data_IF_379724377090
#
_entry.id   IF_379724377090
#
_cell.length_a   1.000
_cell.length_b   1.000
_cell.length_c   1.000
_cell.angle_alpha   90.00
_cell.angle_beta   90.00
_cell.angle_gamma   90.00
#
_symmetry.space_group_name_H-M   'P 1'
#
loop_
_entity.id
_entity.type
_entity.pdbx_description
1 polymer ?
#
# COMPACT_ATOMS: atom_id res chain seq x y z
N UNK A 1 -7.11 -20.05 66.24
CA UNK A 1 -6.33 -19.58 66.89
C UNK A 1 -5.43 -19.56 66.30
N UNK A 2 -3.88 -19.16 65.92
CA UNK A 2 -3.10 -18.62 66.03
C UNK A 2 -1.97 -19.56 66.32
N UNK A 3 -0.65 -20.30 65.70
CA UNK A 3 -0.07 -18.75 65.09
C UNK A 3 1.37 -19.55 64.68
N UNK A 4 2.14 -18.55 63.55
CA UNK A 4 3.48 -18.23 63.08
C UNK A 4 4.48 -19.35 63.17
N UNK A 5 4.98 -19.87 61.80
CA UNK A 5 6.40 -19.52 62.11
C UNK A 5 6.99 -19.90 60.23
N UNK A 6 6.59 -18.47 59.38
CA UNK A 6 7.36 -18.74 58.67
C UNK A 6 9.21 -18.27 58.21
N UNK A 7 10.07 -18.99 58.30
CA UNK A 7 11.60 -18.34 58.09
C UNK A 7 11.52 -18.01 56.22
N UNK A 8 11.51 -16.20 56.31
CA UNK A 8 11.76 -15.20 55.26
C UNK A 8 12.94 -15.82 55.23
N UNK A 9 14.20 -16.44 54.13
CA UNK A 9 15.33 -15.80 53.74
C UNK A 9 14.80 -15.35 52.52
N UNK A 10 15.15 -13.89 52.48
CA UNK A 10 15.11 -13.15 50.78
C UNK A 10 16.69 -12.48 51.19
N UNK A 11 16.97 -12.01 49.99
CA UNK A 11 16.72 -11.99 48.33
C UNK A 11 18.38 -12.47 47.66
N UNK A 12 18.34 -12.24 46.35
CA UNK A 12 19.45 -11.94 45.34
C UNK A 12 20.28 -12.93 45.03
N UNK A 13 19.44 -13.83 43.80
CA UNK A 13 20.78 -14.12 42.78
C UNK A 13 19.90 -15.18 41.36
N UNK A 14 18.99 -13.81 40.59
CA UNK A 14 18.78 -14.75 38.81
C UNK A 14 17.83 -13.56 38.94
N UNK A 15 18.16 -12.25 38.19
CA UNK A 15 18.00 -11.74 37.62
C UNK A 15 17.42 -12.22 36.24
N UNK A 16 16.78 -12.96 35.97
CA UNK A 16 16.10 -13.15 34.55
C UNK A 16 14.79 -12.44 34.76
N UNK A 17 14.24 -11.77 34.03
CA UNK A 17 12.79 -10.92 33.65
C UNK A 17 11.96 -12.93 33.62
N UNK A 18 11.04 -12.89 34.57
CA UNK A 18 10.35 -14.71 33.80
C UNK A 18 9.74 -13.77 32.27
N UNK A 19 9.79 -15.00 31.72
CA UNK A 19 9.54 -14.88 30.13
C UNK A 19 7.66 -14.47 30.64
N UNK A 20 7.65 -13.09 29.91
CA UNK A 20 6.36 -12.32 29.83
C UNK A 20 5.86 -13.57 29.26
N UNK A 21 4.09 -13.43 29.82
CA UNK A 21 3.17 -14.42 29.31
C UNK A 21 3.02 -13.69 27.83
N UNK A 22 2.88 -15.04 27.28
CA UNK A 22 3.04 -14.80 25.59
C UNK A 22 1.23 -13.82 25.04
N UNK A 23 0.72 -14.17 25.81
CA UNK A 23 -0.80 -13.40 25.47
C UNK A 23 -0.58 -12.11 25.91
N UNK A 24 0.35 -11.45 26.79
CA UNK A 24 0.88 -10.13 27.10
C UNK A 24 1.42 -9.44 26.08
N UNK A 25 2.49 -10.24 25.04
CA UNK A 25 2.95 -9.76 23.76
C UNK A 25 1.77 -9.54 22.83
N UNK A 26 1.24 -10.71 22.66
CA UNK A 26 -0.12 -10.74 21.55
C UNK A 26 -0.58 -9.69 21.51
N UNK A 27 -1.01 -9.34 22.63
CA UNK A 27 -1.98 -7.93 22.85
C UNK A 27 -1.22 -6.77 22.86
N UNK A 28 -0.54 -6.59 23.40
CA UNK A 28 0.24 -4.95 23.18
C UNK A 28 0.74 -4.64 22.00
N UNK A 29 1.19 -5.82 20.91
CA UNK A 29 1.04 -5.94 19.59
C UNK A 29 -0.08 -5.52 19.14
N UNK A 30 -1.45 -5.96 19.31
CA UNK A 30 -2.49 -5.72 18.87
C UNK A 30 -3.10 -4.56 19.28
N UNK A 31 -2.69 -3.90 20.44
CA UNK A 31 -3.01 -2.65 20.82
C UNK A 31 -2.16 -1.52 19.70
N UNK A 32 -0.98 -1.94 19.22
CA UNK A 32 -0.01 -1.06 18.36
C UNK A 32 -0.51 -1.00 16.72
N UNK A 33 -1.06 -1.75 16.68
CA UNK A 33 -2.28 -1.57 15.28
C UNK A 33 -3.09 -0.93 15.24
N UNK A 34 -3.37 -0.34 13.96
CA UNK A 34 -4.41 0.75 13.91
C UNK A 34 -5.99 0.29 13.73
N UNK A 35 -6.71 0.62 13.79
CA UNK A 35 -8.40 -0.19 13.81
C UNK A 35 -8.33 -1.34 12.31
N UNK A 36 -8.48 -2.23 12.68
CA UNK A 36 -8.88 -3.41 11.35
C UNK A 36 -8.90 -4.59 11.98
N UNK A 37 -9.25 -5.42 10.80
CA UNK A 37 -9.46 -6.99 11.19
C UNK A 37 -8.43 -7.76 11.81
N UNK A 38 -7.01 -7.49 11.39
CA UNK A 38 -5.73 -7.77 11.91
C UNK A 38 -5.68 -7.72 13.83
N UNK A 39 -6.29 -6.48 13.85
CA UNK A 39 -5.96 -6.32 15.49
C UNK A 39 -7.23 -6.97 16.13
N UNK A 40 -8.20 -6.79 15.57
CA UNK A 40 -9.62 -7.79 16.32
C UNK A 40 -9.14 -9.56 16.44
N UNK A 41 -8.23 -10.27 15.03
CA UNK A 41 -7.59 -11.01 15.28
C UNK A 41 -6.99 -11.68 16.43
N UNK A 42 -6.07 -10.56 16.52
CA UNK A 42 -5.12 -10.66 17.74
C UNK A 42 -5.44 -10.31 18.97
N UNK A 43 -6.42 -9.79 19.25
CA UNK A 43 -7.11 -9.61 20.20
C UNK A 43 -7.90 -10.58 20.73
N UNK A 44 -8.43 -11.06 20.00
CA UNK A 44 -9.20 -12.60 19.88
C UNK A 44 -8.01 -13.89 20.34
N UNK A 45 -6.97 -14.01 19.99
CA UNK A 45 -6.19 -14.77 20.20
C UNK A 45 -5.12 -14.53 22.00
N UNK A 46 -4.90 -13.39 22.01
CA UNK A 46 -4.43 -12.93 23.46
C UNK A 46 -5.56 -13.65 24.05
N UNK A 47 -6.59 -12.88 24.00
CA UNK A 47 -7.89 -13.10 24.92
C UNK A 47 -8.06 -14.73 25.30
N UNK A 48 -8.30 -15.74 24.41
CA UNK A 48 -8.38 -17.15 24.48
C UNK A 48 -6.95 -17.91 25.19
N UNK A 49 -5.89 -16.82 24.91
CA UNK A 49 -4.75 -17.24 25.54
C UNK A 49 -4.44 -17.65 26.82
N UNK A 50 -5.06 -16.19 27.42
CA UNK A 50 -4.96 -15.49 28.94
C UNK A 50 -6.07 -16.63 29.54
N UNK A 51 -7.21 -17.12 28.88
CA UNK A 51 -8.47 -18.10 29.66
C UNK A 51 -7.93 -19.39 29.31
N UNK A 52 -6.82 -19.91 28.93
CA UNK A 52 -6.35 -21.18 29.21
C UNK A 52 -7.07 -22.55 28.34
N UNK A 53 -7.74 -21.72 27.45
CA UNK A 53 -8.87 -22.63 26.69
C UNK A 53 -8.80 -23.25 25.56
N UNK A 54 -7.61 -23.28 25.06
CA UNK A 54 -6.95 -24.18 23.84
C UNK A 54 -5.60 -24.28 23.42
N UNK A 55 -5.16 -25.21 22.89
CA UNK A 55 -3.89 -25.49 22.40
C UNK A 55 -3.65 -24.53 20.83
N UNK A 56 -2.89 -23.94 21.11
CA UNK A 56 -2.59 -22.51 19.94
C UNK A 56 -2.48 -23.05 18.69
N UNK A 57 -2.43 -24.20 18.20
CA UNK A 57 -3.05 -25.01 17.11
C UNK A 57 -4.78 -24.93 16.62
N UNK A 58 -5.54 -24.76 17.12
CA UNK A 58 -6.61 -24.84 17.67
C UNK A 58 -7.31 -23.09 16.86
N UNK A 59 -6.11 -22.42 17.35
CA UNK A 59 -6.54 -20.97 17.29
C UNK A 59 -6.44 -20.30 16.18
N UNK A 60 -4.91 -20.98 15.40
CA UNK A 60 -4.45 -20.56 14.33
C UNK A 60 -5.38 -21.25 12.94
N UNK A 61 -5.69 -22.30 13.70
CA UNK A 61 -6.53 -22.61 12.34
C UNK A 61 -7.67 -22.10 11.63
N UNK A 62 -8.47 -21.67 12.81
CA UNK A 62 -9.64 -20.80 13.14
C UNK A 62 -9.30 -19.37 11.49
N UNK A 63 -8.19 -18.88 11.84
CA UNK A 63 -7.70 -17.68 11.14
C UNK A 63 -7.19 -17.71 9.92
N UNK A 64 -6.76 -19.06 9.82
CA UNK A 64 -5.90 -20.11 8.37
C UNK A 64 -6.71 -19.22 7.29
N UNK A 65 -8.22 -18.72 7.02
CA UNK A 65 -8.74 -18.08 5.74
C UNK A 65 -7.99 -16.78 4.80
N UNK A 66 -7.44 -16.23 6.03
CA UNK A 66 -7.10 -14.38 5.84
C UNK A 66 -5.81 -14.00 6.14
N UNK A 67 -5.52 -14.09 7.34
CA UNK A 67 -4.28 -13.36 7.71
C UNK A 67 -2.61 -13.71 7.80
N UNK A 68 -1.35 -13.57 7.58
CA UNK A 68 -0.21 -13.13 7.00
C UNK A 68 0.35 -13.91 8.52
N UNK A 69 -0.56 -13.35 10.04
CA UNK A 69 -0.25 -13.34 11.25
C UNK A 69 -0.47 -14.61 11.82
N UNK A 70 -1.29 -15.24 11.38
CA UNK A 70 -1.57 -16.70 11.60
C UNK A 70 -0.21 -17.95 11.20
N UNK A 71 0.53 -17.86 9.91
CA UNK A 71 1.41 -18.37 9.77
C UNK A 71 2.54 -17.91 10.68
N UNK A 72 3.10 -16.79 10.87
CA UNK A 72 4.30 -16.23 11.20
C UNK A 72 4.02 -16.69 12.63
N UNK A 73 2.71 -16.85 13.60
CA UNK A 73 2.83 -17.41 14.80
C UNK A 73 2.89 -18.43 15.27
N UNK A 74 2.36 -19.54 14.08
CA UNK A 74 2.71 -20.64 14.28
C UNK A 74 4.07 -20.83 14.27
N UNK A 75 4.80 -20.39 13.34
CA UNK A 75 6.00 -20.54 13.27
C UNK A 75 6.99 -20.52 14.59
N UNK A 76 6.85 -19.48 15.05
CA UNK A 76 6.85 -18.20 16.31
C UNK A 76 6.72 -19.31 17.59
N UNK A 77 5.92 -20.39 17.68
CA UNK A 77 5.93 -21.19 18.25
C UNK A 77 6.61 -22.19 18.30
N UNK A 78 6.49 -23.04 16.97
CA UNK A 78 7.01 -24.35 16.70
C UNK A 78 8.86 -23.78 17.06
N UNK A 79 9.43 -22.79 17.08
CA UNK A 79 10.82 -22.32 17.21
C UNK A 79 11.03 -21.85 18.67
N UNK A 80 10.17 -21.42 19.67
CA UNK A 80 10.26 -21.36 20.93
C UNK A 80 11.02 -19.60 21.23
N UNK A 81 10.91 -18.78 19.85
CA UNK A 81 11.14 -17.27 19.72
C UNK A 81 10.19 -16.56 19.29
N UNK A 82 9.27 -17.03 20.08
CA UNK A 82 8.10 -16.06 19.71
C UNK A 82 8.12 -14.78 19.95
N UNK A 83 8.67 -14.16 20.87
CA UNK A 83 8.87 -12.34 21.46
C UNK A 83 9.95 -11.99 19.67
N UNK A 84 10.82 -12.71 19.65
CA UNK A 84 12.12 -11.98 18.90
C UNK A 84 10.99 -11.79 17.12
N UNK A 85 10.18 -12.96 16.53
CA UNK A 85 10.04 -13.07 15.55
C UNK A 85 8.80 -12.13 15.46
N UNK A 86 8.11 -12.18 16.30
CA UNK A 86 6.73 -11.00 16.32
C UNK A 86 7.62 -9.31 16.79
N UNK A 87 8.33 -8.97 17.50
CA UNK A 87 9.12 -7.82 17.44
C UNK A 87 9.65 -7.64 15.65
N UNK A 88 10.12 -8.63 15.34
CA UNK A 88 10.87 -8.26 13.62
C UNK A 88 9.41 -8.27 12.56
N UNK A 89 8.68 -8.69 13.19
CA UNK A 89 7.12 -8.76 12.16
C UNK A 89 6.71 -7.42 12.40
N UNK A 90 6.58 -7.13 13.55
CA UNK A 90 5.84 -5.60 13.83
C UNK A 90 6.50 -4.86 13.26
N UNK A 91 8.13 -4.93 13.34
CA UNK A 91 8.90 -3.65 12.42
C UNK A 91 8.24 -3.66 11.35
N UNK A 92 8.42 -4.67 11.16
CA UNK A 92 8.79 -4.73 9.10
C UNK A 92 7.25 -4.03 8.84
N UNK A 93 6.13 -4.72 9.13
CA UNK A 93 4.80 -4.41 8.95
C UNK A 93 4.42 -2.83 9.54
N UNK A 94 5.02 -2.25 10.57
CA UNK A 94 4.82 -0.83 10.84
C UNK A 94 5.79 0.31 9.49
N UNK A 95 6.93 0.00 9.23
CA UNK A 95 7.54 0.15 7.76
C UNK A 95 7.03 -0.09 6.77
N UNK A 96 6.72 -1.16 6.64
CA UNK A 96 5.92 -0.93 5.06
C UNK A 96 4.40 -0.83 5.29
N UNK A 97 3.41 0.09 6.33
CA UNK A 97 2.60 0.56 6.45
C UNK A 97 2.93 2.41 6.89
N UNK A 98 3.84 2.41 7.16
CA UNK A 98 4.46 3.81 6.91
C UNK A 98 4.55 4.17 5.94
N UNK A 99 5.60 3.13 4.71
CA UNK A 99 5.58 3.09 3.62
C UNK A 99 4.20 3.70 2.78
N UNK A 100 3.11 3.23 2.78
CA UNK A 100 2.14 3.03 1.84
C UNK A 100 1.13 4.41 2.39
N UNK A 101 1.49 4.41 4.02
CA UNK A 101 0.85 5.83 4.37
C UNK A 101 1.00 7.01 3.75
N UNK A 102 2.62 7.07 3.49
CA UNK A 102 2.95 8.26 2.76
C UNK A 102 2.48 8.11 1.25
N UNK A 103 3.05 6.74 0.60
CA UNK A 103 2.02 6.72 -0.79
C UNK A 103 0.93 7.26 -1.14
N UNK A 104 -0.42 7.36 0.07
CA UNK A 104 -1.91 7.61 -0.16
C UNK A 104 -1.78 9.00 0.25
N UNK A 105 -0.79 9.70 1.54
CA UNK A 105 -1.27 10.97 1.74
C UNK A 105 -0.83 12.29 0.75
N UNK A 106 0.32 11.76 -0.11
CA UNK A 106 0.55 12.57 -1.07
C UNK A 106 -0.19 12.48 -2.19
N UNK A 107 -1.05 11.54 -2.49
CA UNK A 107 -2.01 11.37 -3.36
C UNK A 107 -3.16 12.71 -3.31
N UNK A 108 -3.48 12.50 -1.87
CA UNK A 108 -4.43 13.70 -1.27
C UNK A 108 -3.91 15.18 -1.79
N UNK A 109 -3.21 15.74 -1.71
CA UNK A 109 -2.63 16.89 -2.26
C UNK A 109 -3.29 17.12 -4.06
N UNK A 110 -2.76 16.71 -4.85
CA UNK A 110 -3.35 17.24 -6.35
C UNK A 110 -4.69 16.31 -6.62
N UNK A 111 -5.08 15.45 -5.83
CA UNK A 111 -6.69 15.00 -6.19
C UNK A 111 -7.79 16.40 -5.50
N UNK A 112 -7.13 17.08 -4.79
CA UNK A 112 -8.05 17.79 -3.61
C UNK A 112 -7.89 19.19 -4.70
N UNK A 113 -6.34 19.69 -5.11
CA UNK A 113 -6.10 20.45 -6.16
C UNK A 113 -7.08 20.61 -7.24
N UNK A 114 -6.78 19.43 -7.93
CA UNK A 114 -7.42 19.47 -9.62
C UNK A 114 -9.23 19.07 -9.06
N UNK A 115 -9.41 18.74 -7.92
CA UNK A 115 -11.38 18.83 -7.68
C UNK A 115 -11.33 19.96 -7.59
N UNK A 116 -10.83 21.23 -6.87
CA UNK A 116 -10.58 22.81 -6.32
C UNK A 116 -11.13 23.76 -7.68
N UNK A 117 -10.14 23.23 -8.75
CA UNK A 117 -10.12 23.66 -10.03
C UNK A 117 -10.70 23.49 -10.92
N UNK A 118 -11.01 21.79 -10.71
CA UNK A 118 -12.00 21.85 -11.92
C UNK A 118 -13.77 22.92 -11.31
N UNK A 119 -14.10 22.73 -10.30
CA UNK A 119 -15.56 23.08 -9.45
C UNK A 119 -14.99 24.64 -9.51
N UNK A 120 -14.13 25.11 -9.71
CA UNK A 120 -13.68 26.81 -9.99
C UNK A 120 -13.62 27.09 -11.19
N UNK A 121 -13.62 26.33 -12.39
CA UNK A 121 -13.44 26.08 -13.75
C UNK A 121 -14.59 26.08 -14.21
N UNK A 122 -15.88 25.17 -13.87
CA UNK A 122 -17.37 24.87 -13.83
C UNK A 122 -18.13 25.54 -13.38
N UNK A 123 -17.75 26.33 -12.27
CA UNK A 123 -18.26 27.64 -11.78
C UNK A 123 -18.31 29.16 -12.83
N UNK A 124 -17.09 29.14 -13.13
CA UNK A 124 -16.73 29.80 -14.34
C UNK A 124 -17.38 29.78 -15.38
N UNK A 125 -17.16 28.58 -16.26
CA UNK A 125 -17.83 28.31 -17.29
C UNK A 125 -19.39 28.29 -17.50
N UNK A 126 -19.84 27.93 -16.07
CA UNK A 126 -21.52 27.98 -16.12
C UNK A 126 -21.87 29.23 -16.11
N UNK A 127 -21.32 30.14 -14.88
CA UNK A 127 -21.89 31.74 -15.10
C UNK A 127 -21.20 32.53 -15.67
N UNK A 128 -20.01 32.53 -15.79
CA UNK A 128 -19.42 34.07 -16.91
C UNK A 128 -19.40 33.65 -18.12
N UNK A 129 -19.85 32.77 -19.06
CA UNK A 129 -19.67 32.06 -20.55
C UNK A 129 -21.48 32.49 -20.64
N UNK A 130 -22.47 32.36 -19.88
CA UNK A 130 -23.45 32.57 -20.52
C UNK A 130 -24.03 34.41 -20.37
N UNK A 131 -23.25 35.16 -19.26
CA UNK A 131 -23.30 36.20 -19.69
C UNK A 131 -22.75 37.20 -20.83
N UNK A 132 -21.59 36.79 -20.77
CA UNK A 132 -21.01 36.73 -21.87
C UNK A 132 -21.44 36.70 -23.31
N UNK A 133 -21.89 35.58 -23.54
CA UNK A 133 -22.47 34.92 -24.41
C UNK A 133 -24.00 35.83 -24.93
N UNK A 134 -24.62 36.42 -23.90
CA UNK A 134 -26.04 37.17 -23.99
C UNK A 134 -25.09 38.70 -24.58
N UNK A 135 -24.17 39.17 -24.09
CA UNK A 135 -23.67 40.15 -24.63
C UNK A 135 -23.28 40.45 -25.82
N UNK A 136 -22.39 39.24 -26.25
CA UNK A 136 -21.98 39.37 -27.57
C UNK A 136 -22.98 39.20 -28.76
N UNK A 137 -23.91 37.99 -28.34
CA UNK A 137 -25.33 38.26 -29.22
C UNK A 137 -26.40 39.35 -29.64
N UNK A 138 -26.07 40.40 -28.51
CA UNK A 138 -26.95 41.38 -28.43
C UNK A 138 -26.05 42.42 -29.41
N UNK A 139 -24.52 42.54 -29.77
CA UNK A 139 -23.83 43.42 -30.42
C UNK A 139 -24.06 42.81 -32.24
N UNK A 140 -24.54 41.47 -32.41
CA UNK A 140 -24.51 40.95 -33.47
C UNK A 140 -23.13 40.03 -34.15
N UNK A 141 -22.10 40.05 -33.33
CA UNK A 141 -20.98 39.79 -33.77
C UNK A 141 -20.59 38.38 -33.68
N UNK A 142 -20.17 37.98 -34.88
CA UNK A 142 -19.66 36.19 -35.03
C UNK A 142 -19.13 36.00 -33.96
N UNK A 143 -19.14 35.23 -32.98
CA UNK A 143 -18.10 34.77 -31.96
C UNK A 143 -16.95 33.71 -32.42
N UNK A 144 -16.00 33.93 -31.71
CA UNK A 144 -14.79 33.24 -32.70
C UNK A 144 -14.54 31.42 -32.00
N UNK A 145 -14.24 31.00 -33.05
CA UNK A 145 -13.85 29.35 -32.98
C UNK A 145 -14.24 28.68 -31.40
N UNK A 146 -13.05 29.56 -30.92
CA UNK A 146 -12.19 28.98 -29.58
C UNK A 146 -13.37 29.40 -28.46
N UNK A 147 -14.34 30.46 -28.38
CA UNK A 147 -15.75 30.58 -28.07
C UNK A 147 -16.58 30.14 -27.62
N UNK A 148 -17.12 29.36 -29.17
CA UNK A 148 -17.83 28.23 -29.61
C UNK A 148 -17.92 27.20 -28.87
N UNK A 149 -16.34 26.83 -28.94
CA UNK A 149 -16.26 25.35 -28.00
C UNK A 149 -16.50 25.77 -26.74
N UNK A 150 -15.56 26.66 -26.02
CA UNK A 150 -15.96 26.64 -24.51
C UNK A 150 -17.63 27.01 -24.35
N UNK A 151 -18.98 27.49 -24.91
CA UNK A 151 -20.06 27.10 -25.08
C UNK A 151 -20.74 25.78 -25.07
N UNK A 152 -19.86 25.48 -26.02
CA UNK A 152 -20.51 23.77 -26.00
C UNK A 152 -20.03 22.98 -25.20
N UNK A 153 -18.93 23.03 -24.58
CA UNK A 153 -18.46 22.47 -23.09
C UNK A 153 -19.15 23.23 -21.98
N UNK A 154 -19.92 24.38 -22.13
CA UNK A 154 -20.14 24.76 -21.06
C UNK A 154 -21.65 24.32 -21.14
N UNK A 155 -22.82 24.28 -22.08
CA UNK A 155 -23.69 23.95 -21.99
C UNK A 155 -23.57 22.22 -22.21
N UNK A 156 -22.78 21.51 -22.34
CA UNK A 156 -22.69 20.08 -22.06
C UNK A 156 -22.46 20.12 -20.34
N UNK A 157 -21.48 20.68 -19.92
CA UNK A 157 -21.54 20.92 -18.41
C UNK A 157 -22.42 21.55 -17.69
N UNK A 158 -23.63 21.92 -17.97
CA UNK A 158 -24.57 22.26 -17.49
C UNK A 158 -25.99 21.30 -17.51
N UNK A 159 -26.18 20.70 -18.66
CA UNK A 159 -26.68 19.60 -19.00
C UNK A 159 -26.75 18.36 -18.62
N UNK A 160 -25.38 18.16 -18.14
CA UNK A 160 -24.51 16.67 -16.98
C UNK A 160 -23.45 17.04 -15.96
N UNK A 161 -24.28 17.68 -15.68
CA UNK A 161 -23.30 18.50 -14.20
C UNK A 161 -23.46 17.51 -13.62
N UNK A 162 -24.87 16.58 -12.95
CA UNK A 162 -25.10 15.68 -12.20
C UNK A 162 -24.05 14.65 -12.78
N UNK A 163 -23.90 13.95 -14.09
CA UNK A 163 -22.64 12.88 -14.57
C UNK A 163 -21.32 13.43 -14.32
N UNK A 164 -21.21 14.57 -14.26
CA UNK A 164 -19.70 15.01 -14.26
C UNK A 164 -19.15 14.99 -12.47
N UNK A 165 -20.42 15.21 -11.77
CA UNK A 165 -20.07 14.95 -10.28
C UNK A 165 -20.28 13.89 -9.96
N UNK A 166 -20.76 12.64 -10.79
CA UNK A 166 -20.67 11.10 -11.01
C UNK A 166 -19.49 10.86 -11.86
N UNK A 167 -18.77 11.58 -12.18
CA UNK A 167 -17.27 11.37 -12.84
C UNK A 167 -16.55 11.44 -11.81
N UNK A 168 -16.60 12.50 -11.37
CA UNK A 168 -15.17 13.13 -10.40
C UNK A 168 -15.79 12.41 -9.16
N UNK A 169 -16.26 12.18 -8.85
CA UNK A 169 -16.67 10.87 -7.81
C UNK A 169 -16.35 9.54 -7.77
N UNK A 170 -16.79 9.15 -9.42
CA UNK A 170 -16.09 8.05 -9.72
C UNK A 170 -14.61 7.95 -9.90
N UNK A 171 -13.86 8.99 -10.27
CA UNK A 171 -12.38 9.18 -10.28
C UNK A 171 -12.40 8.76 -8.65
N UNK A 172 -13.04 9.44 -8.06
CA UNK A 172 -12.28 9.66 -6.36
C UNK A 172 -12.70 8.18 -5.56
N UNK A 173 -13.50 7.81 -6.33
CA UNK A 173 -13.90 6.30 -5.80
C UNK A 173 -12.83 4.90 -6.64
N UNK A 174 -12.42 5.95 -7.74
CA UNK A 174 -11.82 4.48 -8.20
C UNK A 174 -10.97 3.62 -7.65
N UNK A 175 -9.82 4.10 -6.99
CA UNK A 175 -8.74 3.68 -5.92
C UNK A 175 -9.33 2.64 -4.84
N UNK A 176 -10.94 3.12 -4.58
CA UNK A 176 -11.85 2.57 -3.62
C UNK A 176 -12.55 1.53 -4.52
N UNK A 177 -12.59 1.48 -5.60
CA UNK A 177 -13.45 0.41 -6.51
C UNK A 177 -12.25 -0.63 -7.19
N UNK A 178 -11.36 -0.12 -7.20
CA UNK A 178 -10.06 -1.23 -7.24
C UNK A 178 -9.61 -2.44 -6.15
N UNK A 179 -10.15 -1.24 -5.05
CA UNK A 179 -10.02 -2.54 -3.83
C UNK A 179 -11.06 -3.93 -3.88
N UNK A 180 -12.46 -3.15 -4.12
CA UNK A 180 -13.69 -4.36 -4.81
C UNK A 180 -13.34 -5.33 -5.81
N UNK A 181 -12.63 -4.88 -7.29
CA UNK A 181 -12.61 -6.08 -7.80
C UNK A 181 -12.52 -7.41 -7.89
N UNK A 182 -13.02 -8.06 -7.84
CA UNK A 182 -12.87 -9.63 -7.55
C UNK A 182 -11.64 -9.75 -9.12
N UNK A 183 -10.82 -10.74 -8.48
CA UNK A 183 -9.78 -11.05 -8.64
C UNK A 183 -8.35 -10.55 -8.39
N UNK A 184 -8.09 -11.11 -7.71
CA UNK A 184 -6.56 -10.35 -6.80
C UNK A 184 -5.35 -10.13 -8.03
N UNK A 185 -4.96 -11.35 -8.54
CA UNK A 185 -3.69 -11.51 -9.86
C UNK A 185 -3.94 -9.89 -10.49
N UNK A 186 -5.27 -10.42 -11.44
CA UNK A 186 -5.47 -9.93 -12.66
C UNK A 186 -5.43 -7.86 -11.73
N UNK A 187 -6.08 -7.54 -10.57
CA UNK A 187 -5.81 -6.36 -10.51
C UNK A 187 -4.37 -5.98 -10.15
N UNK A 188 -3.45 -7.11 -9.52
CA UNK A 188 -2.15 -6.61 -9.28
C UNK A 188 -1.24 -6.77 -11.01
N UNK A 189 -1.72 -7.37 -12.30
CA UNK A 189 -1.44 -7.38 -13.29
C UNK A 189 -1.60 -5.96 -13.66
N UNK A 190 -2.72 -5.72 -13.81
CA UNK A 190 -3.23 -4.28 -14.17
C UNK A 190 -2.69 -3.02 -13.63
N UNK A 191 -2.37 -2.97 -12.03
CA UNK A 191 -1.94 -1.72 -11.47
C UNK A 191 -0.17 -2.39 -11.55
N UNK A 192 0.45 -3.02 -12.23
CA UNK A 192 2.12 -3.38 -12.53
C UNK A 192 2.16 -2.53 -13.80
N UNK A 193 1.19 -2.69 -15.15
CA UNK A 193 1.10 -2.18 -16.07
C UNK A 193 1.46 -0.63 -16.43
N UNK A 194 0.88 0.21 -15.30
CA UNK A 194 1.55 1.41 -15.21
C UNK A 194 3.10 1.52 -14.77
N UNK A 195 3.71 2.16 -15.89
CA UNK A 195 5.22 1.66 -15.39
C UNK A 195 6.09 2.50 -14.49
N UNK A 196 5.31 3.66 -13.62
CA UNK A 196 5.96 4.19 -12.11
C UNK A 196 5.43 3.68 -11.02
N UNK A 197 3.91 3.24 -11.16
CA UNK A 197 3.26 2.34 -10.23
C UNK A 197 3.62 1.25 -9.91
N UNK A 198 4.37 0.78 -10.96
CA UNK A 198 4.32 -0.86 -11.25
C UNK A 198 5.82 -1.60 -10.74
N UNK A 199 6.80 -0.51 -10.74
CA UNK A 199 7.74 -0.42 -10.71
C UNK A 199 8.15 -0.65 -8.90
N UNK A 200 7.23 0.91 -9.01
CA UNK A 200 7.28 0.62 -6.97
C UNK A 200 6.84 -0.28 -5.97
N UNK A 201 5.29 -0.91 -6.73
CA UNK A 201 4.79 -2.05 -6.14
C UNK A 201 5.62 -3.05 -6.35
N UNK A 202 6.48 -2.90 -7.72
CA UNK A 202 7.41 -4.86 -7.69
C UNK A 202 8.44 -4.46 -6.27
N UNK A 203 9.21 -3.23 -6.21
CA UNK A 203 10.01 -3.09 -5.15
C UNK A 203 9.36 -3.19 -4.05
N UNK A 204 8.45 -2.54 -3.89
CA UNK A 204 7.50 -3.07 -2.19
C UNK A 204 7.54 -4.10 -1.91
N UNK A 205 6.55 -5.18 -3.24
CA UNK A 205 6.42 -6.61 -3.05
C UNK A 205 7.68 -7.23 -2.40
N UNK A 206 8.42 -7.20 -3.44
CA UNK A 206 10.21 -7.79 -3.38
C UNK A 206 11.01 -7.21 -1.72
N UNK A 207 10.74 -6.04 -1.38
CA UNK A 207 10.85 -5.69 -0.17
C UNK A 207 10.30 -5.97 0.87
N UNK A 208 9.24 -6.48 1.03
CA UNK A 208 8.50 -7.78 1.78
C UNK A 208 8.60 -8.67 1.91
N UNK A 209 8.63 -9.58 0.82
CA UNK A 209 9.64 -10.95 0.90
C UNK A 209 10.81 -10.99 1.72
N UNK A 210 11.90 -10.04 0.92
CA UNK A 210 12.86 -10.46 1.86
C UNK A 210 12.70 -10.48 3.02
N UNK A 211 11.95 -9.03 3.83
CA UNK A 211 12.04 -8.68 5.03
C UNK A 211 11.84 -10.15 5.69
N UNK A 212 10.52 -10.55 5.34
CA UNK A 212 9.63 -11.49 5.99
C UNK A 212 10.40 -12.85 5.95
N UNK A 213 11.37 -13.29 5.01
CA UNK A 213 11.75 -14.34 4.71
C UNK A 213 13.02 -13.97 5.71
N UNK A 214 13.84 -13.01 5.99
CA UNK A 214 14.71 -13.38 6.92
C UNK A 214 14.43 -13.83 8.02
N UNK A 215 13.07 -12.67 8.85
CA UNK A 215 12.46 -13.35 10.24
C UNK A 215 12.44 -14.45 10.03
N UNK A 216 12.33 -15.59 9.36
CA UNK A 216 11.67 -16.96 9.12
C UNK A 216 13.05 -17.59 9.36
N UNK A 217 14.01 -17.24 8.47
CA UNK A 217 15.16 -17.94 8.52
C UNK A 217 16.07 -18.00 9.78
N UNK A 218 15.46 -16.29 10.37
CA UNK A 218 16.52 -16.03 11.87
C UNK A 218 15.62 -17.11 12.82
N UNK A 219 14.43 -17.49 13.13
CA UNK A 219 13.39 -18.06 13.34
C UNK A 219 13.83 -19.51 13.30
N UNK A 220 15.15 -20.10 12.40
CA UNK A 220 15.81 -21.42 12.06
C UNK A 220 14.53 -22.09 11.65
N UNK A 221 13.70 -21.65 10.34
CA UNK A 221 13.04 -22.82 10.14
C UNK A 221 13.27 -23.07 8.25
N UNK A 222 13.34 -24.34 7.96
CA UNK A 222 13.71 -24.72 7.04
C UNK A 222 13.53 -23.91 6.26
N UNK A 223 14.00 -24.01 4.79
CA UNK A 223 13.72 -22.68 3.55
C UNK A 223 12.16 -23.13 3.10
N UNK A 224 12.30 -24.45 2.77
CA UNK A 224 10.88 -24.68 1.74
C UNK A 224 9.97 -24.53 2.59
N UNK A 225 9.79 -24.78 4.41
CA UNK A 225 8.43 -24.18 5.05
C UNK A 225 8.62 -22.76 5.14
N UNK A 226 9.78 -22.10 5.40
CA UNK A 226 9.76 -21.15 5.40
C UNK A 226 8.88 -20.10 3.81
N UNK A 227 9.15 -20.42 3.01
CA UNK A 227 8.72 -20.10 1.75
C UNK A 227 6.76 -20.47 1.55
N UNK A 228 6.60 -21.93 1.96
CA UNK A 228 5.46 -22.14 2.00
C UNK A 228 4.52 -21.20 3.03
N UNK A 229 4.95 -20.26 4.09
CA UNK A 229 4.21 -19.52 4.58
C UNK A 229 4.71 -18.37 4.57
N UNK A 230 5.23 -18.19 3.66
CA UNK A 230 5.34 -16.57 2.70
C UNK A 230 4.04 -16.48 1.97
N UNK A 231 4.16 -17.63 1.18
CA UNK A 231 3.01 -17.70 0.09
C UNK A 231 1.72 -17.49 0.80
N UNK A 232 1.15 -17.57 2.03
CA UNK A 232 0.47 -17.52 2.51
C UNK A 232 0.16 -15.97 3.40
N UNK A 233 1.19 -15.37 3.85
CA UNK A 233 1.33 -14.50 4.36
C UNK A 233 1.15 -13.29 3.10
N UNK A 234 2.09 -13.00 2.10
CA UNK A 234 2.45 -11.91 1.26
C UNK A 234 0.90 -11.55 0.94
N UNK A 235 1.22 -10.45 0.43
CA UNK A 235 -0.23 -9.46 0.10
C UNK A 235 -0.22 -9.26 -1.57
N UNK A 236 1.00 -8.94 -2.23
CA UNK A 236 0.89 -9.45 -3.56
C UNK A 236 0.87 -10.63 -3.79
N UNK A 237 -0.16 -10.81 -4.90
CA UNK A 237 -0.50 -12.02 -5.13
C UNK A 237 0.43 -12.49 -6.23
N UNK A 238 1.09 -12.23 -6.93
CA UNK A 238 2.29 -12.70 -8.00
C UNK A 238 3.61 -13.03 -6.92
N UNK A 239 3.80 -12.22 -5.70
CA UNK A 239 4.97 -12.72 -5.27
C UNK A 239 4.85 -14.02 -4.18
N UNK A 240 2.74 -14.33 -3.69
CA UNK A 240 2.47 -15.34 -3.53
C UNK A 240 2.86 -16.54 -4.00
N UNK A 241 2.69 -16.46 -5.58
CA UNK A 241 2.40 -17.47 -6.70
C UNK A 241 4.09 -17.94 -6.99
N UNK A 242 4.96 -16.89 -6.98
CA UNK A 242 6.48 -16.80 -6.75
C UNK A 242 6.87 -17.65 -5.69
N UNK A 243 6.45 -17.39 -4.23
CA UNK A 243 6.79 -18.37 -2.43
C UNK A 243 6.23 -19.79 -2.94
N UNK A 244 4.92 -19.95 -3.54
CA UNK A 244 4.78 -21.12 -3.61
C UNK A 244 5.43 -21.94 -4.76
N UNK A 245 5.68 -21.50 -5.62
CA UNK A 245 6.28 -22.42 -6.94
C UNK A 245 7.72 -22.84 -6.16
N UNK A 246 8.88 -21.64 -5.95
CA UNK A 246 9.68 -22.12 -4.62
C UNK A 246 9.64 -22.67 -3.80
N UNK A 247 8.58 -22.79 -3.00
CA UNK A 247 8.79 -23.84 -2.03
C UNK A 247 8.31 -25.33 -2.62
N UNK A 248 7.88 -25.78 -3.75
CA UNK A 248 7.35 -26.85 -4.35
C UNK A 248 9.01 -27.18 -4.79
N UNK A 249 9.83 -26.13 -5.51
CA UNK A 249 10.58 -26.95 -5.96
C UNK A 249 11.40 -27.14 -5.04
N UNK A 250 12.02 -26.09 -4.16
CA UNK A 250 12.94 -26.34 -3.19
C UNK A 250 12.79 -28.29 -2.26
N UNK A 251 11.40 -28.34 -2.18
CA UNK A 251 10.76 -29.44 -1.34
C UNK A 251 11.46 -30.35 -2.62
N UNK A 252 11.68 -30.66 -3.99
CA UNK A 252 11.73 -31.69 -4.83
C UNK A 252 13.15 -31.11 -5.28
N UNK A 253 13.95 -30.94 -4.45
CA UNK A 253 15.59 -31.03 -4.21
C UNK A 253 16.37 -30.26 -5.36
N UNK A 254 15.63 -29.01 -5.82
CA UNK A 254 16.21 -27.85 -6.65
C UNK A 254 16.76 -26.75 -5.56
N UNK A 255 18.25 -26.89 -6.08
CA UNK A 255 18.52 -25.68 -5.16
C UNK A 255 18.16 -24.51 -5.26
N UNK A 256 18.21 -23.43 -4.33
CA UNK A 256 17.37 -22.43 -4.36
C UNK A 256 17.38 -21.37 -5.04
N UNK A 257 18.68 -20.97 -5.64
CA UNK A 257 19.60 -20.32 -6.36
C UNK A 257 18.85 -20.18 -7.91
N UNK A 258 18.70 -21.61 -8.14
CA UNK A 258 18.44 -22.16 -9.58
C UNK A 258 16.31 -21.65 -9.48
N UNK A 259 15.72 -22.13 -8.17
CA UNK A 259 14.16 -22.24 -8.27
C UNK A 259 14.19 -20.55 -8.20
N UNK A 260 14.88 -19.83 -7.33
CA UNK A 260 14.71 -18.02 -7.40
C UNK A 260 14.89 -17.79 -9.06
N UNK A 261 15.72 -18.32 -9.74
CA UNK A 261 16.47 -17.78 -11.51
C UNK A 261 15.03 -17.80 -12.03
N UNK A 262 14.42 -19.38 -12.14
CA UNK A 262 13.25 -19.19 -12.71
C UNK A 262 12.15 -18.90 -12.55
N UNK A 263 12.10 -18.15 -11.79
CA UNK A 263 10.46 -17.56 -11.44
C UNK A 263 10.74 -16.17 -12.15
N UNK A 264 9.69 -15.61 -12.75
CA UNK A 264 9.32 -14.84 -13.73
C UNK A 264 9.47 -13.14 -13.28
N UNK A 265 8.28 -13.21 -11.85
CA UNK A 265 8.03 -12.50 -11.02
C UNK A 265 9.09 -12.16 -9.77
N UNK A 266 9.82 -13.10 -9.47
CA UNK A 266 11.11 -12.37 -8.78
C UNK A 266 11.98 -10.83 -9.26
N UNK A 267 12.73 -10.02 -8.89
CA UNK A 267 13.82 -9.52 -9.43
C UNK A 267 14.73 -10.37 -9.24
N UNK A 268 15.66 -10.11 -10.36
CA UNK A 268 17.08 -10.51 -10.61
C UNK A 268 17.96 -10.70 -9.53
N UNK A 269 17.67 -9.27 -9.12
CA UNK A 269 18.95 -8.46 -8.01
C UNK A 269 18.37 -9.51 -6.62
N UNK A 270 17.45 -10.12 -6.50
CA UNK A 270 17.02 -11.04 -5.41
C UNK A 270 17.84 -12.37 -5.49
N UNK A 271 18.04 -12.70 -6.44
CA UNK A 271 18.64 -14.31 -6.42
C UNK A 271 20.12 -14.30 -5.89
N UNK A 272 20.73 -13.34 -5.50
CA UNK A 272 21.68 -13.09 -5.14
C UNK A 272 22.32 -14.02 -3.65
N UNK A 273 21.46 -13.44 -3.16
CA UNK A 273 21.29 -14.12 -1.60
C UNK A 273 21.32 -15.72 -1.54
N UNK A 274 19.96 -16.27 -2.48
CA UNK A 274 19.45 -17.91 -2.22
C UNK A 274 20.72 -18.47 -2.79
N UNK A 275 21.92 -17.98 -2.80
CA UNK A 275 23.18 -18.94 -3.10
C UNK A 275 23.92 -19.39 -1.72
N UNK A 276 23.74 -18.29 -1.19
CA UNK A 276 24.41 -18.52 0.62
C UNK A 276 23.01 -19.22 1.57
N UNK A 277 22.47 -20.03 1.05
CA UNK A 277 21.42 -20.55 2.06
C UNK A 277 21.40 -21.67 3.08
N UNK A 278 22.91 -22.07 2.62
CA UNK A 278 23.72 -23.05 3.46
C UNK A 278 24.08 -22.59 4.98
N UNK A 279 24.12 -21.29 4.66
CA UNK A 279 24.49 -20.31 5.71
C UNK A 279 23.43 -19.66 6.51
N UNK A 280 22.65 -20.04 7.43
CA UNK A 280 21.61 -19.56 7.81
C UNK A 280 21.19 -17.83 8.26
N UNK A 281 22.55 -17.40 8.77
CA UNK A 281 22.93 -16.14 9.16
C UNK A 281 23.33 -15.00 8.13
N UNK A 282 23.97 -15.62 7.18
CA UNK A 282 24.56 -14.75 5.81
C UNK A 282 23.59 -14.48 5.18
N UNK A 283 22.55 -15.74 5.08
CA UNK A 283 21.24 -15.99 3.92
C UNK A 283 20.22 -14.54 4.60
N UNK A 284 20.33 -14.40 5.94
CA UNK A 284 18.77 -13.80 7.08
C UNK A 284 19.21 -12.16 7.06
N UNK A 285 20.77 -12.11 6.71
CA UNK A 285 21.39 -10.74 6.83
C UNK A 285 21.52 -10.25 5.35
N UNK A 286 22.07 -10.88 4.02
CA UNK A 286 21.76 -10.81 2.78
C UNK A 286 20.24 -10.35 2.36
N UNK A 287 19.49 -10.74 2.92
CA UNK A 287 17.83 -10.86 2.74
C UNK A 287 17.61 -9.51 3.39
N UNK A 288 17.61 -9.07 4.46
CA UNK A 288 17.30 -7.70 5.32
C UNK A 288 18.37 -6.60 4.58
N UNK A 289 19.59 -7.16 4.03
CA UNK A 289 19.88 -5.73 3.15
C UNK A 289 19.60 -5.15 1.85
N UNK A 290 18.81 -6.62 1.38
CA UNK A 290 17.55 -6.46 0.18
C UNK A 290 16.99 -6.03 -0.11
N UNK A 291 15.85 -6.51 1.69
CA UNK A 291 14.36 -5.85 1.90
C UNK A 291 15.04 -4.10 1.67
N UNK A 292 15.66 -3.71 2.71
CA UNK A 292 16.28 -2.12 2.25
C UNK A 292 16.54 -1.53 1.37
N UNK A 293 17.02 -1.88 0.53
CA UNK A 293 17.13 -1.56 -0.77
C UNK A 293 16.18 -1.11 -1.25
N UNK A 294 15.23 -2.90 -1.86
CA UNK A 294 14.16 -2.51 -2.54
C UNK A 294 13.44 -1.39 -1.75
N UNK A 295 13.30 -1.05 -0.69
CA UNK A 295 11.93 -0.58 0.29
C UNK A 295 12.99 1.08 -0.27
N UNK A 296 13.89 1.38 -0.65
CA UNK A 296 14.59 2.68 -0.87
C UNK A 296 13.76 2.66 -2.27
N UNK A 297 14.52 1.29 -3.32
CA UNK A 297 13.70 2.40 -4.48
C UNK A 297 12.39 2.45 -4.72
N UNK A 298 11.86 1.58 -3.86
CA UNK A 298 10.31 2.04 -3.60
C UNK A 298 10.11 3.08 -3.35
N UNK A 299 10.61 3.86 -2.68
CA UNK A 299 10.00 4.93 -1.93
C UNK A 299 11.02 6.46 -2.77
N UNK A 300 11.90 6.00 -3.46
CA UNK A 300 13.05 7.19 -4.78
C UNK A 300 11.51 6.98 -6.28
N UNK A 301 11.00 5.86 -6.65
CA UNK A 301 10.01 5.61 -7.40
C UNK A 301 8.39 6.65 -7.28
N UNK A 302 8.10 6.52 -5.95
CA UNK A 302 6.99 6.65 -5.70
C UNK A 302 7.12 8.77 -5.13
N UNK A 303 8.44 8.62 -4.86
CA UNK A 303 8.77 10.30 -4.99
C UNK A 303 9.07 10.55 -5.96
N UNK A 304 9.69 10.25 -7.38
CA UNK A 304 9.54 10.64 -8.95
C UNK A 304 8.22 10.89 -9.00
N UNK A 305 7.30 9.65 -8.81
CA UNK A 305 6.00 9.94 -9.42
C UNK A 305 5.24 11.30 -8.80
N UNK A 306 5.62 11.66 -7.48
CA UNK A 306 5.64 13.05 -6.69
C UNK A 306 5.93 14.30 -7.95
N UNK A 307 7.23 14.67 -7.85
CA UNK A 307 7.64 15.27 -9.12
C UNK A 307 7.61 15.50 -9.96
N UNK A 308 6.63 14.42 -10.79
CA UNK A 308 5.59 14.50 -12.15
C UNK A 308 4.83 14.92 -12.01
N UNK A 309 3.68 14.45 -10.83
CA UNK A 309 2.00 14.86 -10.67
C UNK A 309 1.91 16.02 -10.22
N UNK A 310 2.82 16.65 -9.81
CA UNK A 310 2.84 18.53 -9.33
C UNK A 310 2.72 19.06 -10.64
N UNK A 311 3.99 19.16 -11.03
CA UNK A 311 4.00 20.39 -12.34
C UNK A 311 3.01 20.06 -13.56
N UNK A 312 2.83 18.55 -13.70
CA UNK A 312 2.14 18.13 -14.72
C UNK A 312 0.27 18.78 -14.50
N UNK A 313 0.06 18.34 -12.88
CA UNK A 313 -1.63 19.25 -12.52
C UNK A 313 -1.56 20.70 -12.87
N UNK A 314 -0.42 21.34 -12.14
CA UNK A 314 0.09 23.03 -12.64
C UNK A 314 -0.24 23.35 -13.82
N UNK A 315 -0.01 22.58 -15.11
CA UNK A 315 0.25 22.77 -16.16
C UNK A 315 -0.80 22.14 -17.18
N UNK A 316 -1.43 21.73 -16.40
CA UNK A 316 -3.08 21.09 -17.18
C UNK A 316 -4.24 22.66 -16.24
N UNK A 317 -4.07 22.65 -15.39
CA UNK A 317 -4.95 23.64 -14.85
C UNK A 317 -4.37 25.10 -15.14
N UNK A 318 -3.19 25.49 -15.56
CA UNK A 318 -2.99 26.71 -16.59
C UNK A 318 -3.47 26.85 -17.52
N UNK A 319 -3.00 25.86 -18.15
CA UNK A 319 -3.36 25.66 -19.48
C UNK A 319 -5.04 25.55 -19.84
N UNK A 320 -6.13 25.15 -19.08
CA UNK A 320 -7.32 25.29 -18.64
C UNK A 320 -7.95 26.47 -18.58
N UNK A 321 -6.72 27.17 -17.62
CA UNK A 321 -7.14 28.87 -16.99
C UNK A 321 -6.86 29.45 -18.44
N UNK A 322 -5.82 29.82 -19.11
CA UNK A 322 -5.51 30.53 -20.03
C UNK A 322 -6.19 30.27 -21.34
N UNK A 323 -6.79 28.90 -21.71
CA UNK A 323 -7.95 28.65 -22.65
C UNK A 323 -9.18 29.09 -22.20
N UNK A 324 -9.53 29.62 -20.89
CA UNK A 324 -10.48 30.40 -20.68
C UNK A 324 -10.92 31.73 -20.61
N UNK A 325 -9.63 32.36 -20.09
CA UNK A 325 -8.98 33.71 -20.34
C UNK A 325 -9.14 34.44 -21.83
N UNK A 326 -8.61 33.51 -22.75
CA UNK A 326 -7.74 33.62 -23.78
C UNK A 326 -9.23 34.05 -24.87
N UNK A 327 -10.15 33.02 -24.58
CA UNK A 327 -11.40 32.41 -25.21
C UNK A 327 -12.77 33.70 -24.77
N UNK A 328 -12.46 34.51 -23.79
CA UNK A 328 -13.15 36.02 -23.32
C UNK A 328 -12.53 37.02 -23.43
N UNK A 329 -11.42 37.01 -23.86
CA UNK A 329 -10.50 38.07 -24.81
C UNK A 329 -10.74 38.90 -25.90
N UNK A 330 -10.30 37.38 -26.48
CA UNK A 330 -10.69 37.56 -28.13
C UNK A 330 -11.73 38.00 -28.65
N UNK A 331 -13.30 38.15 -28.01
CA UNK A 331 -14.10 38.41 -28.90
C UNK A 331 -14.22 40.02 -28.32
N UNK A 332 -13.74 40.17 -27.22
CA UNK A 332 -13.86 41.63 -26.57
C UNK A 332 -12.63 42.44 -27.58
N UNK A 333 -11.89 41.88 -27.92
CA UNK A 333 -10.57 42.75 -28.61
C UNK A 333 -10.89 42.87 -30.06
N UNK A 334 -11.51 41.65 -30.91
CA UNK A 334 -12.31 42.14 -32.22
C UNK A 334 -13.68 42.96 -31.93
N UNK A 335 -14.53 43.11 -30.98
CA UNK A 335 -15.59 44.19 -30.46
C UNK A 335 -14.88 45.88 -30.86
N UNK A 336 -13.55 45.59 -30.24
CA UNK A 336 -12.89 46.77 -29.83
C UNK A 336 -12.13 47.26 -31.63
N UNK A 337 -11.54 46.54 -32.31
CA UNK A 337 -11.21 46.42 -33.23
C UNK A 337 -12.22 47.25 -34.16
N UNK A 338 -13.70 46.22 -34.35
CA UNK A 338 -14.47 46.82 -35.03
C UNK A 338 -15.31 48.03 -34.59
N UNK A 339 -15.37 48.44 -33.80
CA UNK A 339 -15.27 50.09 -32.93
C UNK A 339 -14.48 50.81 -33.54
N UNK A 340 -13.29 50.82 -33.79
CA UNK A 340 -11.99 51.76 -33.91
C UNK A 340 -11.65 51.83 -35.47
#
# INVERSE_FOLDING_TARGET
>A
MMSDSFPFSNPASSSAPAPLPIWIGIRSAAEEMPWGQERTDLLQIAERLQHGSAPLHTATKMSARRTALAATLQSALESGRFAQVMEEYLRTSRNLRRLRWSFWLSLIYPFAMLILATIVLAVFLLLVSQQMKNILIGFGVELPALTVFMITVSDFLGAYWVAGLCLLAGLAALPFCLHWLPGKEFRTRVLRSIPLVGSASKNAAAAEFCARLAVLIDARLPLPRALEMLSMSLRDALMRTASRHMAERVNAGTDAAIAAEEEQDLPPQLVSPFRWTQSPDAFADGLRVQSELFATQARLRADQLRFFIEPLTFLVVGCAGGLVIISFFMPLIKLLNDLA
#
